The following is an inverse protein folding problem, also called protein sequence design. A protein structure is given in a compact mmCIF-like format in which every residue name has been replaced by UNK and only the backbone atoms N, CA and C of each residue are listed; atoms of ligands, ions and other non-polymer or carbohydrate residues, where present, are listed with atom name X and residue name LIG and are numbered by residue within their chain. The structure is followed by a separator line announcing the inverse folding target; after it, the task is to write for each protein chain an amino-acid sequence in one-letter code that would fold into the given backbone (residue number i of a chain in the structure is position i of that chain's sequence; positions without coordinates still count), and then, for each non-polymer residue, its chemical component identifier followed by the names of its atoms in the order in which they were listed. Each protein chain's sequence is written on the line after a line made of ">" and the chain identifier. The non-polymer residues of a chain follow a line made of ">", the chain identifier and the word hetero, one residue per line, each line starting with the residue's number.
data_IF_233649580560
#
_entry.id   IF_233649580560
#
_cell.length_a   1.000
_cell.length_b   1.000
_cell.length_c   1.000
_cell.angle_alpha   90.00
_cell.angle_beta   90.00
_cell.angle_gamma   90.00
#
_symmetry.space_group_name_H-M   'P 1'
#
loop_
_entity.id
_entity.type
_entity.pdbx_description
1 polymer ?
#
# COMPACT_ATOMS: atom_id res chain seq x y z
N UNK A 1 -6.84 3.70 20.27
CA UNK A 1 -5.47 3.11 21.39
C UNK A 1 -4.67 3.49 21.08
N UNK A 2 -3.24 3.45 21.56
CA UNK A 2 -2.32 3.51 21.72
C UNK A 2 -1.60 1.87 21.10
N UNK A 3 -0.97 2.25 19.92
CA UNK A 3 -0.95 0.55 18.92
C UNK A 3 0.31 -0.06 19.89
N UNK A 4 1.72 1.04 20.21
CA UNK A 4 2.28 0.90 21.05
C UNK A 4 2.70 -0.02 22.24
N UNK A 5 1.65 0.59 23.01
CA UNK A 5 1.54 -0.04 24.73
C UNK A 5 0.92 -1.30 23.76
N UNK A 6 -0.11 -1.23 23.52
CA UNK A 6 -1.21 -2.81 23.03
C UNK A 6 0.54 -3.64 22.53
N UNK A 7 1.27 -3.36 21.43
CA UNK A 7 2.59 -4.31 20.90
C UNK A 7 2.85 -5.04 22.20
N UNK A 8 3.81 -3.75 22.89
CA UNK A 8 4.36 -4.33 24.31
C UNK A 8 3.34 -5.85 24.88
N UNK A 9 1.99 -5.17 25.34
CA UNK A 9 1.56 -6.20 26.26
C UNK A 9 1.46 -7.37 25.47
N UNK A 10 0.86 -7.39 24.33
CA UNK A 10 0.95 -8.64 23.53
C UNK A 10 2.19 -9.47 23.18
N UNK A 11 3.27 -8.66 23.16
CA UNK A 11 4.36 -9.00 23.09
C UNK A 11 5.06 -9.54 24.78
N UNK A 12 4.93 -9.57 25.53
CA UNK A 12 4.48 -10.03 27.02
C UNK A 12 3.99 -11.50 27.06
N UNK A 13 2.92 -11.54 26.54
CA UNK A 13 1.96 -12.35 26.77
C UNK A 13 2.33 -13.44 25.33
N UNK A 14 3.25 -13.36 24.60
CA UNK A 14 3.62 -14.08 23.65
C UNK A 14 5.11 -14.46 23.70
N UNK A 15 5.75 -14.61 25.12
CA UNK A 15 7.53 -14.31 25.07
C UNK A 15 7.96 -13.67 24.10
N UNK A 16 7.44 -12.66 23.65
CA UNK A 16 8.23 -11.72 22.43
C UNK A 16 9.18 -10.60 22.76
N UNK A 17 9.46 -10.11 21.75
CA UNK A 17 10.09 -9.03 21.68
C UNK A 17 9.53 -7.80 20.65
N UNK A 18 9.72 -7.00 21.20
CA UNK A 18 9.42 -5.19 20.19
C UNK A 18 10.20 -5.07 19.51
N UNK A 19 10.00 -4.18 18.27
CA UNK A 19 10.61 -2.90 17.73
C UNK A 19 9.74 -2.33 17.82
N UNK A 20 9.98 -0.89 18.27
CA UNK A 20 9.00 0.44 17.51
C UNK A 20 10.03 1.66 16.47
N UNK A 21 8.65 1.67 16.13
CA UNK A 21 8.72 3.14 15.12
C UNK A 21 8.08 4.41 15.72
N UNK A 22 8.25 4.79 16.64
CA UNK A 22 7.62 5.73 17.03
C UNK A 22 7.11 7.15 16.00
N UNK A 23 8.38 7.11 15.01
CA UNK A 23 7.79 8.78 14.25
C UNK A 23 6.45 7.69 13.81
N UNK A 24 6.38 6.44 12.79
CA UNK A 24 5.08 6.32 12.08
C UNK A 24 4.30 5.70 13.36
N UNK A 25 4.49 5.56 14.74
CA UNK A 25 3.40 5.17 15.32
C UNK A 25 3.12 3.54 15.40
N UNK A 26 4.13 3.36 15.15
CA UNK A 26 4.07 1.43 14.73
C UNK A 26 5.00 0.73 15.37
N UNK A 27 4.55 -0.41 15.68
CA UNK A 27 5.69 -1.35 15.80
C UNK A 27 5.67 -2.77 15.43
N UNK A 28 6.69 -3.77 15.47
CA UNK A 28 6.92 -4.84 15.31
C UNK A 28 6.89 -5.92 15.97
N UNK A 29 6.16 -6.75 16.30
CA UNK A 29 6.46 -7.83 17.47
C UNK A 29 7.57 -9.43 16.84
N UNK A 30 7.97 -9.50 17.40
CA UNK A 30 8.91 -10.82 16.45
C UNK A 30 8.59 -12.02 17.96
N UNK A 31 8.04 -12.96 17.48
CA UNK A 31 7.70 -13.77 18.52
C UNK A 31 7.78 -15.70 18.12
N UNK A 32 7.89 -16.63 18.94
CA UNK A 32 7.99 -18.01 18.40
C UNK A 32 6.91 -18.28 18.65
N UNK A 33 6.21 -19.20 17.52
CA UNK A 33 5.06 -20.16 18.21
C UNK A 33 5.28 -21.21 18.60
N UNK A 34 4.53 -22.33 18.40
CA UNK A 34 4.11 -23.61 19.29
C UNK A 34 5.27 -24.61 18.32
N UNK A 35 5.75 -24.22 17.02
CA UNK A 35 6.60 -25.24 16.50
C UNK A 35 7.98 -24.45 16.54
N UNK A 36 8.13 -23.54 17.16
CA UNK A 36 9.13 -23.09 17.76
C UNK A 36 10.15 -22.01 16.25
N UNK A 37 9.21 -21.48 14.98
CA UNK A 37 9.49 -21.00 14.13
C UNK A 37 8.97 -19.03 14.43
N UNK A 38 9.73 -18.50 14.10
CA UNK A 38 10.26 -17.18 14.18
C UNK A 38 8.76 -16.22 13.48
N UNK A 39 7.73 -16.12 14.22
CA UNK A 39 6.72 -15.06 13.26
C UNK A 39 6.90 -13.69 13.69
N UNK A 40 6.50 -12.79 12.76
CA UNK A 40 6.32 -11.40 12.71
C UNK A 40 5.07 -11.28 12.88
N UNK A 41 5.03 -9.66 13.60
CA UNK A 41 3.55 -9.26 13.51
C UNK A 41 3.72 -8.00 13.67
N UNK A 42 3.12 -7.18 12.72
CA UNK A 42 2.90 -5.80 12.56
C UNK A 42 1.72 -4.91 13.26
N UNK A 43 2.21 -3.86 14.45
CA UNK A 43 0.83 -3.31 14.84
C UNK A 43 1.24 -2.17 14.49
N UNK A 44 0.21 -1.37 14.39
CA UNK A 44 -0.01 0.09 13.35
C UNK A 44 -1.22 1.02 14.62
N UNK A 45 -0.85 2.13 14.88
CA UNK A 45 -1.88 3.12 15.48
C UNK A 45 -2.63 3.78 14.80
N UNK A 46 -3.82 3.86 14.93
CA UNK A 46 -4.50 4.46 13.18
C UNK A 46 -4.23 5.65 12.98
N UNK A 47 -4.05 6.11 11.90
CA UNK A 47 -3.77 7.59 12.14
C UNK A 47 -4.03 7.58 10.86
N UNK A 48 -4.00 8.92 10.63
CA UNK A 48 -4.63 9.99 9.43
C UNK A 48 -2.73 10.28 8.94
N UNK A 49 -2.80 10.69 7.23
CA UNK A 49 -1.78 11.17 6.71
C UNK A 49 -1.50 12.57 5.96
N UNK A 50 -0.65 13.35 6.13
CA UNK A 50 -0.72 14.73 5.24
C UNK A 50 0.74 14.96 4.70
N UNK A 51 0.27 15.06 3.50
CA UNK A 51 1.63 15.85 2.65
C UNK A 51 1.85 16.99 2.11
N UNK A 52 2.49 17.44 2.51
CA UNK A 52 2.87 18.77 2.37
C UNK A 52 3.25 19.46 0.97
N UNK A 53 3.90 18.60 0.12
CA UNK A 53 3.58 18.48 -0.96
C UNK A 53 3.89 17.01 -2.05
N UNK A 54 2.76 17.58 -3.17
CA UNK A 54 3.58 16.07 -4.10
C UNK A 54 4.97 15.07 -3.67
N UNK A 55 4.55 13.59 -3.77
CA UNK A 55 5.65 12.76 -3.13
C UNK A 55 6.46 13.11 -2.08
N UNK A 56 6.09 14.01 -1.43
CA UNK A 56 6.79 14.00 0.39
C UNK A 56 6.66 13.02 1.00
N UNK A 57 7.54 12.67 2.22
CA UNK A 57 7.33 11.87 3.23
C UNK A 57 5.99 12.17 4.17
N UNK A 58 5.20 11.29 4.52
CA UNK A 58 3.82 11.95 5.06
C UNK A 58 4.26 12.26 6.53
N UNK A 59 3.55 13.55 7.03
CA UNK A 59 3.34 13.64 8.44
C UNK A 59 2.16 12.73 8.99
N UNK A 60 2.23 12.06 10.52
CA UNK A 60 1.33 11.48 11.15
C UNK A 60 0.57 11.85 11.85
N UNK A 61 -0.86 11.86 12.30
CA UNK A 61 -1.64 12.16 13.59
C UNK A 61 -2.48 11.00 13.57
N UNK A 62 -2.99 10.96 15.21
CA UNK A 62 -3.73 10.13 15.61
C UNK A 62 -5.10 9.95 15.06
N UNK A 63 -5.87 9.06 14.91
CA UNK A 63 -7.13 9.22 13.99
C UNK A 63 -8.10 8.25 14.46
N UNK A 64 -8.85 7.59 13.36
CA UNK A 64 -9.90 7.04 13.18
C UNK A 64 -9.21 5.62 12.63
N UNK A 65 -10.36 4.29 12.86
CA UNK A 65 -10.00 3.19 11.88
C UNK A 65 -10.58 3.58 10.17
N UNK A 66 -11.28 4.06 10.38
CA UNK A 66 -11.96 4.57 8.64
C UNK A 66 -10.95 5.70 7.99
N UNK A 67 -10.06 6.85 8.97
CA UNK A 67 -9.55 7.75 8.40
C UNK A 67 -7.81 6.80 7.58
N UNK A 68 -7.36 5.87 8.13
CA UNK A 68 -6.50 4.83 8.61
C UNK A 68 -6.66 4.36 7.50
N UNK A 69 -7.94 3.37 7.24
CA UNK A 69 -8.21 3.07 5.73
C UNK A 69 -8.19 3.82 4.53
N UNK A 70 -9.10 5.38 4.84
CA UNK A 70 -8.85 5.70 4.03
C UNK A 70 -7.55 6.38 3.05
N UNK A 71 -6.78 6.61 3.82
CA UNK A 71 -5.01 7.20 3.27
C UNK A 71 -4.14 6.06 2.95
N UNK A 72 -5.01 4.83 2.46
CA UNK A 72 -4.38 3.76 1.87
C UNK A 72 -4.56 3.87 0.63
N UNK A 73 -3.98 3.58 -0.14
CA UNK A 73 -4.03 2.77 -1.59
C UNK A 73 -5.06 2.60 -2.60
N UNK A 74 -5.47 1.41 -2.37
CA UNK A 74 -6.83 0.72 -2.69
C UNK A 74 -7.68 0.19 -2.16
N UNK A 75 -8.84 0.52 -2.43
CA UNK A 75 -9.99 -0.29 -1.58
C UNK A 75 -9.67 -1.52 -0.97
N UNK A 76 -8.99 -2.92 -2.03
CA UNK A 76 -9.18 -3.84 -1.91
C UNK A 76 -8.07 -4.14 -0.72
N UNK A 77 -7.05 -3.41 -0.31
CA UNK A 77 -6.32 -2.86 0.69
C UNK A 77 -6.71 -2.52 2.23
N UNK A 78 -8.28 -1.51 1.95
CA UNK A 78 -8.90 -0.73 2.80
C UNK A 78 -9.66 -1.73 3.98
N UNK A 79 -9.79 -2.59 3.95
CA UNK A 79 -10.63 -3.49 4.64
C UNK A 79 -10.00 -3.87 6.27
N UNK A 80 -10.73 -4.04 7.04
CA UNK A 80 -10.59 -4.47 8.78
C UNK A 80 -11.16 -5.63 8.74
N UNK A 81 -11.06 -7.00 9.89
CA UNK A 81 -11.26 -7.22 10.72
C UNK A 81 -11.61 -6.90 12.32
N UNK A 82 -13.02 -7.22 12.83
CA UNK A 82 -12.96 -6.78 13.85
C UNK A 82 -12.22 -7.43 14.87
N UNK A 83 -11.39 -7.65 15.87
CA UNK A 83 -10.94 -8.57 16.65
C UNK A 83 -11.01 -8.47 18.25
N UNK A 84 -12.35 -7.38 18.63
CA UNK A 84 -12.79 -7.18 19.86
C UNK A 84 -13.62 -8.41 20.01
N UNK A 85 -14.20 -8.16 21.62
CA UNK A 85 -14.71 -9.67 22.32
C UNK A 85 -16.68 -8.95 21.38
N UNK A 86 -16.77 -9.94 21.18
CA UNK A 86 -18.30 -9.73 20.71
C UNK A 86 -18.84 -9.15 19.40
N UNK A 87 -17.38 -8.40 18.17
CA UNK A 87 -17.66 -8.40 17.46
C UNK A 87 -16.51 -9.13 16.51
N UNK A 88 -15.91 -9.94 17.09
CA UNK A 88 -15.00 -10.67 16.41
C UNK A 88 -15.33 -11.57 15.21
N UNK A 89 -14.50 -10.96 14.15
CA UNK A 89 -14.43 -11.25 12.46
C UNK A 89 -15.43 -10.33 11.21
N UNK A 90 -16.19 -9.87 12.29
CA UNK A 90 -16.54 -9.22 11.48
C UNK A 90 -15.94 -8.19 10.72
N UNK A 91 -16.14 -7.87 9.62
CA UNK A 91 -15.42 -7.42 8.45
C UNK A 91 -15.99 -5.59 8.44
N UNK A 92 -14.73 -5.01 8.28
CA UNK A 92 -15.19 -3.49 8.11
C UNK A 92 -14.92 -2.84 6.61
N UNK A 93 -15.54 -2.34 5.87
CA UNK A 93 -15.22 -2.35 4.66
C UNK A 93 -16.19 -0.78 4.76
N UNK A 94 -15.12 0.11 4.72
CA UNK A 94 -16.12 1.45 4.27
C UNK A 94 -15.86 1.85 2.97
N UNK A 95 -15.26 1.37 1.95
CA UNK A 95 -14.74 1.82 0.79
C UNK A 95 -15.23 1.07 -0.60
N UNK A 96 -15.84 -0.12 -0.31
CA UNK A 96 -16.61 -1.27 -1.23
C UNK A 96 -15.44 -2.22 -1.22
N UNK A 97 -14.31 -2.79 -1.14
CA UNK A 97 -13.27 -3.40 -1.32
C UNK A 97 -13.52 -4.68 -1.48
N UNK A 98 -14.85 -5.58 -0.80
CA UNK A 98 -15.26 -6.92 -1.32
C UNK A 98 -15.25 -6.58 -2.28
N UNK A 99 -16.50 -5.69 -2.98
CA UNK A 99 -17.47 -5.41 -4.01
C UNK A 99 -16.28 -5.58 -5.25
N UNK A 100 -14.56 -4.70 -5.07
CA UNK A 100 -14.12 -4.35 -6.23
C UNK A 100 -13.71 -5.93 -6.28
N UNK A 101 -13.15 -6.50 -5.24
CA UNK A 101 -12.42 -7.94 -5.54
C UNK A 101 -13.32 -9.25 -6.15
N UNK A 102 -14.57 -8.99 -6.00
CA UNK A 102 -15.62 -9.73 -6.73
C UNK A 102 -15.34 -9.14 -8.26
N UNK A 103 -15.60 -8.01 -8.56
CA UNK A 103 -15.20 -7.52 -9.61
C UNK A 103 -14.30 -7.46 -10.58
N UNK A 104 -12.83 -8.15 -10.18
CA UNK A 104 -11.53 -8.05 -10.33
C UNK A 104 -10.92 -6.76 -10.62
N UNK A 105 -11.63 -5.33 -9.18
CA UNK A 105 -10.78 -4.32 -10.00
C UNK A 105 -9.96 -3.96 -8.82
N UNK A 106 -9.22 -3.43 -9.57
CA UNK A 106 -7.90 -2.23 -8.53
C UNK A 106 -8.22 -0.88 -8.98
N UNK A 107 -9.02 -0.50 -7.70
CA UNK A 107 -9.81 1.49 -7.48
C UNK A 107 -9.00 1.68 -6.22
N UNK A 108 -8.77 3.43 -6.73
CA UNK A 108 -8.06 4.24 -6.05
C UNK A 108 -9.10 4.20 -4.44
N UNK A 109 -8.94 4.89 -3.78
CA UNK A 109 -9.61 5.44 -2.48
C UNK A 109 -10.31 6.87 -3.00
N UNK A 110 -9.59 7.99 -3.01
CA UNK A 110 -9.71 8.95 -3.58
C UNK A 110 -8.60 9.58 -4.75
N UNK A 111 -9.33 10.82 -5.67
CA UNK A 111 -8.59 11.17 -6.18
C UNK A 111 -7.25 11.99 -6.47
N UNK A 112 -7.06 12.15 -5.42
CA UNK A 112 -5.33 12.82 -4.57
C UNK A 112 -4.76 11.63 -4.52
N UNK A 113 -4.74 10.26 -4.41
CA UNK A 113 -4.11 9.52 -4.38
C UNK A 113 -2.79 9.14 -5.05
N UNK A 114 -2.50 9.43 -6.39
CA UNK A 114 -1.59 9.52 -6.81
C UNK A 114 -0.75 10.63 -7.00
N UNK A 115 -1.61 12.02 -6.43
CA UNK A 115 -0.57 13.34 -6.16
C UNK A 115 0.02 13.06 -5.01
N UNK A 116 -0.61 12.37 -3.65
CA UNK A 116 0.12 12.31 -2.60
C UNK A 116 0.62 11.45 -2.57
N UNK A 117 1.25 10.12 -3.16
CA UNK A 117 2.25 9.17 -3.67
C UNK A 117 2.38 8.65 -4.47
N UNK A 118 2.81 9.41 -5.76
CA UNK A 118 2.95 8.61 -6.96
C UNK A 118 3.68 7.08 -7.25
N UNK A 119 4.10 6.79 -6.09
CA UNK A 119 4.38 5.38 -6.31
C UNK A 119 3.41 4.38 -5.91
N UNK A 120 2.46 4.33 -6.12
CA UNK A 120 0.42 4.18 -5.82
C UNK A 120 0.51 3.74 -7.37
N UNK A 121 1.00 4.45 -8.23
CA UNK A 121 1.16 3.79 -9.88
C UNK A 121 1.77 2.28 -10.38
N UNK A 122 2.69 2.73 -9.78
CA UNK A 122 3.49 1.04 -9.93
C UNK A 122 3.35 0.11 -9.27
N UNK A 123 2.59 0.46 -8.14
CA UNK A 123 1.89 -0.34 -7.34
C UNK A 123 0.61 -0.83 -7.76
N UNK A 124 -0.26 -0.19 -8.10
CA UNK A 124 -1.55 0.00 -8.99
C UNK A 124 -1.46 -1.21 -10.00
N UNK A 125 -0.71 -0.94 -10.82
CA UNK A 125 0.33 -2.21 -11.84
C UNK A 125 0.72 -3.57 -11.24
N UNK A 126 1.13 -3.36 -10.56
CA UNK A 126 1.82 -4.87 -9.72
C UNK A 126 0.54 -5.52 -9.42
N UNK A 127 -0.36 -5.05 -8.61
CA UNK A 127 -1.63 -5.70 -8.14
C UNK A 127 -2.72 -6.26 -9.05
N UNK A 128 -2.62 -5.28 -10.25
CA UNK A 128 -3.22 -5.32 -11.58
C UNK A 128 -2.62 -7.47 -12.31
N UNK A 129 -1.71 -6.85 -12.31
CA UNK A 129 -1.44 -8.34 -12.69
C UNK A 129 -1.00 -9.11 -11.54
N UNK A 130 -0.65 -8.87 -10.88
CA UNK A 130 -0.37 -10.10 -9.20
C UNK A 130 -1.71 -10.96 -8.97
N UNK A 131 -3.12 -10.48 -9.65
CA UNK A 131 -4.52 -11.08 -9.10
C UNK A 131 -5.22 -10.95 -10.51
N UNK A 132 -4.35 -10.80 -11.32
CA UNK A 132 -5.21 -10.68 -12.59
C UNK A 132 -6.48 -10.23 -12.90
N UNK A 133 -6.74 -8.83 -12.10
CA UNK A 133 -7.47 -7.71 -12.27
C UNK A 133 -7.26 -6.59 -12.90
N UNK A 134 -7.97 -5.77 -12.97
CA UNK A 134 -7.81 -4.61 -14.21
C UNK A 134 -8.09 -3.17 -13.33
N UNK A 135 -7.18 -2.10 -13.68
CA UNK A 135 -7.15 -0.77 -13.31
C UNK A 135 -8.33 -0.43 -13.75
N UNK A 136 -9.02 0.29 -12.67
CA UNK A 136 -10.67 1.13 -13.04
C UNK A 136 -10.39 2.28 -14.11
N UNK A 137 -11.24 2.12 -14.51
CA UNK A 137 -10.87 3.62 -16.19
C UNK A 137 -10.80 4.98 -15.61
N UNK A 138 -11.48 4.92 -13.96
CA UNK A 138 -10.97 6.71 -13.79
C UNK A 138 -9.41 6.32 -12.75
N UNK A 139 -9.40 5.40 -12.74
CA UNK A 139 -8.06 4.83 -11.91
C UNK A 139 -7.07 5.31 -13.20
N UNK A 140 -6.81 4.32 -13.65
CA UNK A 140 -6.21 5.15 -15.45
C UNK A 140 -6.29 6.20 -16.08
N UNK A 141 -7.15 7.30 -15.84
CA UNK A 141 -7.35 8.54 -16.13
C UNK A 141 -6.58 9.27 -15.11
N UNK A 142 -6.63 8.81 -13.43
CA UNK A 142 -5.99 9.85 -12.66
C UNK A 142 -4.44 9.17 -12.90
N UNK A 143 -3.97 8.19 -13.57
CA UNK A 143 -2.59 7.97 -13.61
C UNK A 143 -2.06 8.95 -15.18
N UNK A 144 -3.15 8.74 -16.06
CA UNK A 144 -2.48 9.94 -17.29
C UNK A 144 -2.10 11.18 -16.67
N UNK A 145 -3.03 11.56 -15.56
CA UNK A 145 -2.86 12.94 -14.94
C UNK A 145 -1.97 13.13 -14.37
N UNK A 146 -1.71 12.10 -13.28
CA UNK A 146 -0.04 12.31 -12.64
C UNK A 146 1.05 12.43 -13.30
N UNK A 147 1.09 11.83 -14.40
CA UNK A 147 1.81 11.47 -15.78
C UNK A 147 2.20 12.94 -16.24
N UNK A 148 1.23 13.28 -16.68
CA UNK A 148 1.35 15.17 -17.03
C UNK A 148 1.51 16.24 -16.66
N UNK A 149 1.85 15.73 -14.98
CA UNK A 149 2.06 16.70 -14.10
C UNK A 149 3.30 16.33 -13.39
N UNK A 150 3.93 15.19 -14.53
CA UNK A 150 5.32 14.57 -14.13
C UNK A 150 6.12 14.60 -12.28
N UNK A 151 4.59 13.63 -11.73
CA UNK A 151 4.65 13.34 -10.46
C UNK A 151 5.32 12.37 -10.38
N UNK A 152 5.90 11.17 -11.15
CA UNK A 152 7.03 9.89 -11.18
C UNK A 152 8.38 10.62 -11.58
N UNK A 153 8.51 11.85 -11.50
CA UNK A 153 9.61 12.67 -11.64
C UNK A 153 10.34 12.69 -10.57
N UNK A 154 9.08 13.31 -9.88
CA UNK A 154 9.80 13.66 -8.48
C UNK A 154 9.78 12.68 -7.12
N UNK A 155 9.46 11.37 -7.44
CA UNK A 155 9.82 10.48 -6.88
C UNK A 155 11.35 10.05 -6.24
N UNK A 156 12.00 10.36 -5.55
CA UNK A 156 13.41 9.91 -5.10
C UNK A 156 13.84 8.37 -5.95
N UNK A 157 14.61 8.24 -6.19
CA UNK A 157 15.39 6.49 -7.26
C UNK A 157 15.18 5.58 -5.79
N UNK A 158 15.43 6.05 -4.93
CA UNK A 158 14.56 5.03 -3.77
C UNK A 158 14.08 4.14 -3.94
N UNK A 159 12.76 5.24 -4.18
CA UNK A 159 11.44 5.01 -3.77
C UNK A 159 11.14 3.92 -4.89
N UNK A 160 11.67 4.36 -6.62
CA UNK A 160 11.58 3.94 -7.45
C UNK A 160 11.93 2.30 -7.50
N UNK A 161 13.10 2.75 -7.20
CA UNK A 161 14.21 1.02 -7.01
C UNK A 161 13.03 -0.30 -6.10
N UNK A 162 12.68 0.31 -5.00
CA UNK A 162 11.92 -0.70 -3.74
C UNK A 162 10.56 -1.09 -4.83
N UNK A 163 10.09 -0.24 -5.60
CA UNK A 163 9.05 -0.58 -5.92
C UNK A 163 9.17 -1.85 -7.29
N UNK A 164 10.30 -1.36 -8.26
CA UNK A 164 10.65 -2.58 -9.27
C UNK A 164 11.43 -3.29 -8.73
N UNK A 165 11.79 -3.32 -7.52
CA UNK A 165 12.72 -4.51 -7.06
C UNK A 165 11.16 -5.45 -6.10
N UNK A 166 10.48 -4.98 -5.89
CA UNK A 166 9.09 -5.88 -5.54
C UNK A 166 8.35 -6.19 -6.70
N UNK A 167 8.54 -5.51 -8.00
CA UNK A 167 7.81 -6.26 -9.56
C UNK A 167 8.96 -7.58 -9.68
N UNK A 168 10.02 -7.46 -9.61
CA UNK A 168 10.99 -8.32 -9.98
C UNK A 168 11.15 -9.77 -9.23
N UNK A 169 10.05 -9.56 -8.13
CA UNK A 169 9.39 -10.57 -7.22
C UNK A 169 8.46 -11.33 -7.47
N UNK A 170 7.92 -10.72 -8.94
CA UNK A 170 6.88 -11.36 -9.00
C UNK A 170 6.53 -12.26 -9.97
N UNK A 171 5.63 -13.32 -10.00
CA UNK A 171 5.85 -15.04 -10.48
C UNK A 171 6.13 -14.29 -12.45
N UNK A 172 5.76 -13.23 -12.72
CA UNK A 172 5.47 -12.63 -14.45
C UNK A 172 5.93 -11.23 -13.97
N UNK A 173 7.25 -11.06 -13.81
CA UNK A 173 7.38 -9.63 -13.66
C UNK A 173 7.39 -8.82 -15.10
N UNK A 174 7.47 -9.36 -16.37
CA UNK A 174 7.22 -8.72 -17.70
C UNK A 174 6.20 -8.46 -18.23
N UNK A 175 5.04 -8.60 -17.58
CA UNK A 175 3.84 -8.33 -17.71
C UNK A 175 3.55 -7.34 -17.31
N UNK A 176 3.63 -7.03 -15.55
CA UNK A 176 3.49 -5.50 -14.98
C UNK A 176 5.01 -4.49 -15.49
N UNK A 177 6.09 -4.70 -16.18
CA UNK A 177 7.01 -4.15 -16.97
C UNK A 177 5.94 -3.73 -18.70
N UNK A 178 5.79 -4.56 -19.22
CA UNK A 178 5.02 -4.36 -20.47
C UNK A 178 3.70 -3.20 -20.25
N UNK A 179 2.55 -3.57 -19.00
CA UNK A 179 1.93 -2.59 -18.58
C UNK A 179 2.09 -1.68 -17.65
N UNK A 180 3.26 -1.25 -17.36
CA UNK A 180 4.43 0.44 -17.32
C UNK A 180 4.49 0.55 -18.50
N UNK A 181 4.86 0.51 -19.45
CA UNK A 181 5.40 1.16 -20.53
C UNK A 181 3.84 1.60 -21.33
N UNK A 182 3.26 0.82 -21.70
CA UNK A 182 1.58 0.81 -22.48
C UNK A 182 1.25 1.82 -21.50
N UNK A 183 1.03 2.41 -20.33
CA UNK A 183 0.98 3.48 -19.77
C UNK A 183 1.81 4.49 -19.22
N UNK A 184 3.03 4.36 -20.21
CA UNK A 184 3.75 5.41 -20.15
C UNK A 184 4.65 6.03 -18.68
N UNK A 185 4.81 4.22 -18.12
CA UNK A 185 5.21 4.99 -16.83
C UNK A 185 6.34 4.92 -16.89
N UNK A 186 7.56 3.66 -17.53
CA UNK A 186 8.63 3.76 -17.79
C UNK A 186 9.35 4.91 -18.60
N UNK A 187 8.58 5.42 -19.52
CA UNK A 187 9.48 6.64 -19.99
C UNK A 187 9.33 7.72 -18.95
N UNK A 188 8.62 8.17 -18.40
CA UNK A 188 8.11 9.34 -17.09
C UNK A 188 9.13 8.65 -15.79
N UNK A 189 10.06 7.20 -15.91
CA UNK A 189 10.90 6.54 -14.92
C UNK A 189 12.28 7.81 -15.62
N UNK A 190 12.27 7.23 -16.65
CA UNK A 190 13.81 7.58 -17.49
C UNK A 190 13.01 7.63 -18.80
N UNK A 191 13.41 8.38 -19.95
CA UNK A 191 13.24 8.45 -21.59
C UNK A 191 14.09 7.22 -21.98
N UNK A 192 14.90 6.69 -21.63
CA UNK A 192 15.93 5.46 -22.06
C UNK A 192 14.99 3.61 -21.50
N UNK A 193 14.40 3.79 -20.76
CA UNK A 193 13.53 2.80 -20.39
C UNK A 193 12.08 2.49 -20.80
N UNK A 194 12.43 2.06 -22.26
CA UNK A 194 11.25 2.43 -23.16
C UNK A 194 11.26 0.43 -23.61
N UNK A 195 10.25 -0.36 -23.49
CA UNK A 195 10.44 -1.76 -23.77
C UNK A 195 10.14 -1.74 -25.32
N UNK A 196 11.00 -2.34 -26.38
CA UNK A 196 10.68 -2.41 -27.84
C UNK A 196 9.52 -3.66 -27.94
N UNK A 197 8.89 -3.03 -28.70
CA UNK A 197 7.43 -4.76 -29.03
C UNK A 197 8.36 -5.12 -30.21
N UNK A 198 9.03 -6.32 -29.23
CA UNK A 198 9.17 -7.41 -30.09
C UNK A 198 8.91 -9.02 -29.79
#
# INVERSE_FOLDING_TARGET
>A
GDGIAFARALAQELGGRVREHRTFMTALIIYHDENGEEQRLDVATARLEYYKYPAALPTVELSSIKMDLFRRDFTINAMALRLNKGQFGCLVDFFGGQSDIQRKTIRIIHALSFVEDPTRIIRAVRFEQRYGFHISTQGEKLIKNALSLNLVEKLSGARILHELNLIFREDEPETCLRRLNELGVLAAIHPSLVLNAD
#
